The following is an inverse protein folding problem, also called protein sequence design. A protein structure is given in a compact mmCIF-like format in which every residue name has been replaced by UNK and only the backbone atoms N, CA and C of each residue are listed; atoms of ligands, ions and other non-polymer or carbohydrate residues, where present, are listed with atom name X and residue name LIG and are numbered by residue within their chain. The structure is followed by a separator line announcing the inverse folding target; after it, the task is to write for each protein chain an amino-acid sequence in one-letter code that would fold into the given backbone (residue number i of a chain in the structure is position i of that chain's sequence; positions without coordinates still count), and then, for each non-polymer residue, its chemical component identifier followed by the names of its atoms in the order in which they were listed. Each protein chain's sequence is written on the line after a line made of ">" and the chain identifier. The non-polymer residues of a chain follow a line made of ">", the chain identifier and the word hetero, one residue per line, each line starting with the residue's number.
data_IF_673057797641
#
_entry.id   IF_673057797641
#
_cell.length_a   1.000
_cell.length_b   1.000
_cell.length_c   1.000
_cell.angle_alpha   90.00
_cell.angle_beta   90.00
_cell.angle_gamma   90.00
#
_symmetry.space_group_name_H-M   'P 1'
#
loop_
_entity.id
_entity.type
_entity.pdbx_description
1 polymer ?
#
# COMPACT_ATOMS: atom_id res chain seq x y z
N UNK A 1 24.90 45.11 -62.36
CA UNK A 1 24.48 44.43 -61.18
C UNK A 1 23.10 43.85 -61.54
N UNK A 2 22.43 42.75 -62.07
CA UNK A 2 21.29 42.22 -62.10
C UNK A 2 20.82 41.41 -61.02
N UNK A 3 20.29 41.60 -59.96
CA UNK A 3 20.20 40.70 -58.89
C UNK A 3 18.70 39.84 -59.36
N UNK A 4 19.24 38.50 -59.44
CA UNK A 4 18.26 37.39 -59.91
C UNK A 4 17.51 37.45 -58.56
N UNK A 5 15.96 37.45 -59.16
CA UNK A 5 14.67 36.99 -58.04
C UNK A 5 14.62 36.30 -58.08
N UNK A 6 15.20 34.77 -57.38
CA UNK A 6 14.43 33.59 -57.87
C UNK A 6 13.41 33.31 -56.83
N UNK A 7 12.39 33.18 -58.07
CA UNK A 7 11.06 32.87 -57.82
C UNK A 7 10.92 31.39 -56.95
N UNK A 8 10.48 30.90 -55.73
CA UNK A 8 10.33 29.55 -55.43
C UNK A 8 9.46 28.41 -56.12
N UNK A 9 9.57 27.53 -56.52
CA UNK A 9 8.82 26.95 -57.20
C UNK A 9 7.73 26.08 -56.34
N UNK A 10 6.53 26.01 -56.98
CA UNK A 10 5.34 25.33 -56.18
C UNK A 10 5.42 23.82 -55.81
N UNK A 11 6.25 23.58 -56.85
CA UNK A 11 7.51 22.14 -56.52
C UNK A 11 8.34 22.42 -55.61
N UNK A 12 8.99 22.75 -55.54
CA UNK A 12 9.95 23.07 -54.14
C UNK A 12 9.56 23.55 -52.97
N UNK A 13 8.56 23.66 -53.04
CA UNK A 13 7.75 24.23 -51.46
C UNK A 13 6.98 23.23 -51.53
N UNK A 14 6.21 21.98 -52.07
CA UNK A 14 5.43 21.36 -51.72
C UNK A 14 6.84 19.64 -51.31
N UNK A 15 8.02 19.43 -51.92
CA UNK A 15 9.23 18.82 -51.44
C UNK A 15 9.49 19.49 -50.10
N UNK A 16 9.98 20.88 -50.22
CA UNK A 16 10.29 21.15 -48.29
C UNK A 16 9.00 20.76 -47.59
N UNK A 17 8.07 20.63 -47.65
CA UNK A 17 6.41 20.44 -46.97
C UNK A 17 6.32 18.92 -46.35
N UNK A 18 6.83 18.08 -47.60
CA UNK A 18 6.78 16.70 -47.50
C UNK A 18 7.97 16.27 -46.12
N UNK A 19 9.25 16.43 -46.80
CA UNK A 19 10.51 16.33 -46.03
C UNK A 19 10.10 16.62 -44.78
N UNK A 20 9.63 18.22 -44.49
CA UNK A 20 9.33 18.66 -42.68
C UNK A 20 7.86 17.79 -42.33
N UNK A 21 7.14 16.55 -43.01
CA UNK A 21 6.05 16.74 -42.54
C UNK A 21 6.70 14.68 -42.02
N UNK A 22 7.03 14.11 -43.01
CA UNK A 22 8.42 13.28 -42.34
C UNK A 22 8.80 13.36 -41.66
N UNK A 23 9.80 14.04 -41.05
CA UNK A 23 10.22 15.00 -39.90
C UNK A 23 9.61 14.45 -38.44
N UNK A 24 8.65 15.62 -38.91
CA UNK A 24 7.85 15.63 -37.80
C UNK A 24 6.87 14.53 -37.16
N UNK A 25 6.59 13.71 -38.18
CA UNK A 25 5.49 12.51 -37.58
C UNK A 25 6.87 11.77 -36.77
N UNK A 26 7.80 11.43 -37.49
CA UNK A 26 9.09 10.76 -36.66
C UNK A 26 9.36 11.39 -35.45
N UNK A 27 9.37 12.49 -35.16
CA UNK A 27 9.68 13.25 -33.79
C UNK A 27 9.05 13.12 -32.95
N UNK A 28 7.07 12.98 -33.37
CA UNK A 28 6.05 12.93 -32.56
C UNK A 28 6.10 11.74 -32.18
N UNK A 29 6.48 10.61 -32.94
CA UNK A 29 6.66 9.23 -32.35
C UNK A 29 7.67 9.02 -31.61
N UNK A 30 8.91 9.35 -31.55
CA UNK A 30 9.90 9.77 -30.41
C UNK A 30 9.43 10.26 -29.36
N UNK A 31 9.36 11.38 -29.21
CA UNK A 31 8.54 12.44 -28.12
C UNK A 31 7.33 11.63 -27.31
N UNK A 32 6.63 10.94 -27.64
CA UNK A 32 5.62 10.23 -26.96
C UNK A 32 6.41 9.13 -26.39
N UNK A 33 6.89 7.94 -27.31
CA UNK A 33 7.42 6.94 -26.07
C UNK A 33 8.12 7.46 -25.04
N UNK A 34 9.12 8.53 -25.13
CA UNK A 34 10.19 8.73 -24.27
C UNK A 34 9.27 9.85 -23.07
N UNK A 35 7.97 10.43 -23.15
CA UNK A 35 7.72 10.79 -22.20
C UNK A 35 6.91 9.79 -21.52
N UNK A 36 6.18 8.80 -21.98
CA UNK A 36 5.58 7.85 -21.06
C UNK A 36 6.81 6.41 -20.79
N UNK A 37 7.74 6.72 -20.93
CA UNK A 37 8.64 6.42 -19.98
C UNK A 37 9.39 7.15 -18.79
N UNK A 38 9.56 8.22 -18.82
CA UNK A 38 10.18 9.56 -17.54
C UNK A 38 8.38 9.44 -16.90
N UNK A 39 7.44 9.42 -17.12
CA UNK A 39 6.49 9.68 -16.47
C UNK A 39 5.96 8.27 -15.70
N UNK A 40 6.31 6.84 -16.77
CA UNK A 40 6.19 5.77 -15.30
C UNK A 40 7.35 5.60 -14.46
N UNK A 41 8.46 5.98 -14.97
CA UNK A 41 9.55 6.10 -13.44
C UNK A 41 9.09 6.68 -12.92
N UNK A 42 8.84 8.03 -12.83
CA UNK A 42 8.35 9.05 -11.90
C UNK A 42 7.35 8.11 -10.84
N UNK A 43 6.31 7.90 -11.56
CA UNK A 43 5.19 6.79 -10.65
C UNK A 43 5.44 6.02 -10.01
N UNK A 44 6.62 5.32 -10.44
CA UNK A 44 7.10 4.68 -9.64
C UNK A 44 8.00 4.67 -8.45
N UNK A 45 8.80 6.05 -8.98
CA UNK A 45 9.62 6.46 -7.40
C UNK A 45 8.48 6.89 -6.09
N UNK A 46 7.20 7.57 -7.08
CA UNK A 46 6.60 8.57 -6.21
C UNK A 46 5.68 7.08 -5.31
N UNK A 47 5.34 6.34 -6.01
CA UNK A 47 4.88 5.13 -5.06
C UNK A 47 5.30 4.32 -4.21
N UNK A 48 6.74 4.59 -4.56
CA UNK A 48 7.96 3.82 -3.52
C UNK A 48 8.20 4.30 -2.62
N UNK A 49 8.27 5.61 -2.99
CA UNK A 49 8.23 7.03 -1.44
C UNK A 49 6.83 6.84 -0.60
N UNK A 50 5.76 6.87 -1.10
CA UNK A 50 4.46 6.29 -0.27
C UNK A 50 4.07 5.62 0.28
N UNK A 51 4.74 4.27 0.23
CA UNK A 51 4.94 3.52 0.50
C UNK A 51 5.77 2.88 1.78
N UNK A 52 6.83 3.59 1.67
CA UNK A 52 7.61 3.53 2.67
C UNK A 52 7.68 4.94 3.44
N UNK A 53 6.70 5.90 3.18
CA UNK A 53 6.36 7.41 4.09
C UNK A 53 5.00 6.02 5.31
N UNK A 54 4.28 5.80 4.70
CA UNK A 54 3.09 5.15 5.15
C UNK A 54 3.55 3.88 6.28
N UNK A 55 4.27 3.08 5.83
CA UNK A 55 4.83 1.71 6.72
C UNK A 55 5.91 2.94 7.95
N UNK A 56 6.26 3.82 7.65
CA UNK A 56 6.86 4.43 8.72
C UNK A 56 6.14 5.15 9.65
N UNK A 57 4.80 5.54 9.23
CA UNK A 57 3.75 5.91 10.21
C UNK A 57 3.34 4.96 10.63
N UNK A 58 3.36 3.94 11.15
CA UNK A 58 3.09 2.85 12.14
C UNK A 58 3.55 3.52 13.14
N UNK A 59 2.81 4.26 14.17
CA UNK A 59 3.50 4.25 15.70
C UNK A 59 2.86 5.57 16.24
N UNK A 60 2.08 6.48 15.78
CA UNK A 60 1.11 7.68 16.56
C UNK A 60 -0.18 7.13 16.61
N UNK A 61 -0.73 6.44 17.51
CA UNK A 61 -2.20 6.11 18.06
C UNK A 61 -3.00 7.28 18.64
N UNK A 62 -2.67 8.44 17.82
CA UNK A 62 -3.04 9.81 18.26
C UNK A 62 -4.15 9.93 17.26
N UNK A 63 -4.64 9.30 16.26
CA UNK A 63 -5.51 10.20 15.01
C UNK A 63 -6.69 9.84 15.14
N UNK A 64 -7.20 9.51 16.53
CA UNK A 64 -8.94 8.87 16.04
C UNK A 64 -9.90 9.64 16.67
N UNK A 65 -9.02 10.47 17.81
CA UNK A 65 -9.78 11.55 18.58
C UNK A 65 -9.73 12.96 18.06
N UNK A 66 -8.54 13.56 17.19
CA UNK A 66 -9.17 14.34 16.16
C UNK A 66 -10.35 14.56 14.94
N UNK A 67 -10.21 12.91 14.41
CA UNK A 67 -11.03 12.78 13.69
C UNK A 67 -12.59 12.37 14.34
N UNK A 68 -12.89 12.66 15.91
CA UNK A 68 -14.10 12.52 16.14
C UNK A 68 -14.48 11.24 16.38
N UNK A 69 -13.37 9.91 16.96
CA UNK A 69 -13.64 8.82 16.77
C UNK A 69 -13.41 8.23 18.01
N UNK A 70 -13.82 7.49 18.76
CA UNK A 70 -13.63 6.56 20.15
C UNK A 70 -12.73 4.90 19.30
N UNK A 71 -12.15 4.73 20.34
CA UNK A 71 -12.03 2.78 19.96
C UNK A 71 -12.78 2.15 20.70
N UNK A 72 -13.70 1.51 20.95
CA UNK A 72 -14.25 0.34 21.65
C UNK A 72 -14.00 -1.22 21.85
N UNK A 73 -14.21 -1.66 22.66
CA UNK A 73 -13.76 -3.41 22.65
C UNK A 73 -15.36 -3.71 22.30
N UNK A 74 -15.73 -4.75 21.62
CA UNK A 74 -17.49 -5.21 21.02
C UNK A 74 -17.37 -6.43 20.37
N UNK A 75 -17.84 -7.07 20.12
CA UNK A 75 -18.14 -8.45 19.47
C UNK A 75 -17.81 -9.83 20.15
N UNK A 76 -17.89 -10.50 19.56
CA UNK A 76 -17.51 -12.08 19.60
C UNK A 76 -17.14 -12.51 18.79
N UNK A 77 -15.55 -13.41 18.59
CA UNK A 77 -14.71 -12.59 20.01
C UNK A 77 -14.85 -10.49 19.91
N UNK A 78 -14.02 -10.88 21.11
CA UNK A 78 -14.26 -8.87 21.00
C UNK A 78 -13.48 -8.57 20.15
N UNK A 79 -12.83 -7.73 19.79
CA UNK A 79 -12.42 -6.91 18.76
C UNK A 79 -12.48 -5.17 18.82
N UNK A 80 -11.28 -4.21 18.81
CA UNK A 80 -11.09 -3.14 19.14
C UNK A 80 -11.99 -2.53 17.58
N UNK A 81 -13.12 -1.77 17.67
CA UNK A 81 -14.17 -1.00 16.69
C UNK A 81 -13.68 0.62 17.00
N UNK A 82 -13.93 1.11 16.23
CA UNK A 82 -14.51 2.39 16.01
C UNK A 82 -15.67 2.93 16.09
N UNK A 83 -16.11 3.79 16.93
CA UNK A 83 -17.22 4.50 17.11
C UNK A 83 -17.39 5.85 16.94
N UNK A 84 -18.40 5.90 16.62
CA UNK A 84 -18.62 7.60 16.28
C UNK A 84 -18.51 8.17 17.66
N UNK A 85 -18.37 9.76 18.22
CA UNK A 85 -17.84 9.71 19.58
C UNK A 85 -17.30 11.15 19.66
N UNK A 86 -17.67 11.83 20.58
CA UNK A 86 -17.12 13.54 20.69
C UNK A 86 -16.37 13.21 22.66
N UNK A 87 -15.24 12.17 22.82
CA UNK A 87 -15.02 11.63 23.99
C UNK A 87 -13.66 11.49 24.21
N UNK A 88 -13.40 11.84 25.28
CA UNK A 88 -12.41 12.18 26.43
C UNK A 88 -11.08 10.88 26.38
N UNK A 89 -9.70 11.15 26.23
CA UNK A 89 -8.44 10.26 26.74
C UNK A 89 -9.07 8.95 27.50
N UNK A 90 -10.14 8.85 27.73
CA UNK A 90 -9.79 7.44 28.67
C UNK A 90 -10.14 6.38 27.77
N UNK A 91 -11.27 6.75 26.42
CA UNK A 91 -12.23 5.28 25.66
C UNK A 91 -10.73 4.88 25.06
N UNK A 92 -9.69 5.44 24.77
CA UNK A 92 -8.68 4.87 24.25
C UNK A 92 -7.72 3.88 25.00
N UNK A 93 -8.09 3.59 25.87
CA UNK A 93 -7.13 2.72 26.74
C UNK A 93 -7.43 1.81 26.81
N UNK A 94 -8.47 0.68 25.42
CA UNK A 94 -8.89 -0.61 25.35
C UNK A 94 -8.52 -0.79 23.89
N UNK A 95 -7.86 -0.20 23.02
CA UNK A 95 -7.43 -0.62 21.56
C UNK A 95 -6.21 0.11 21.30
N UNK A 96 -5.30 -0.15 20.76
CA UNK A 96 -3.91 -0.09 20.43
C UNK A 96 -4.05 0.19 18.63
N UNK A 97 -2.95 1.14 18.16
CA UNK A 97 -2.84 1.00 16.62
C UNK A 97 -1.70 -0.07 16.61
N UNK A 98 -1.94 -1.42 15.75
CA UNK A 98 -0.85 -2.44 16.35
C UNK A 98 -0.25 -2.75 14.69
N UNK A 99 -0.58 -1.77 13.66
CA UNK A 99 -0.04 -2.03 12.25
C UNK A 99 -0.53 -1.27 11.55
N UNK A 100 -0.14 -1.24 10.18
CA UNK A 100 -0.64 -1.00 8.84
C UNK A 100 -0.92 -2.37 7.93
N UNK A 101 -1.93 -2.46 7.42
CA UNK A 101 -1.85 -3.39 6.30
C UNK A 101 -2.09 -2.53 4.77
N UNK A 102 -1.20 -3.32 4.23
CA UNK A 102 -1.43 -2.95 2.63
C UNK A 102 -1.80 -3.40 1.63
N UNK A 103 -2.86 -3.21 0.76
CA UNK A 103 -3.64 -3.90 -0.32
C UNK A 103 -3.15 -3.42 -1.33
N UNK A 104 -2.72 -4.29 -2.59
CA UNK A 104 -2.13 -4.07 -3.80
C UNK A 104 -3.16 -4.75 -4.51
N UNK A 105 -4.44 -4.59 -4.99
CA UNK A 105 -5.36 -5.54 -5.59
C UNK A 105 -4.73 -5.63 -7.03
N UNK A 106 -4.36 -6.88 -8.21
CA UNK A 106 -4.01 -6.68 -9.16
C UNK A 106 -5.72 -6.08 -10.33
N UNK A 107 -4.97 -5.57 -11.17
CA UNK A 107 -5.78 -5.02 -12.11
C UNK A 107 -6.25 -3.11 -11.75
N UNK A 108 -5.62 -3.26 -10.46
CA UNK A 108 -6.36 -1.43 -10.27
C UNK A 108 -4.79 -0.90 -10.05
N UNK A 109 -5.13 0.24 -9.97
CA UNK A 109 -4.13 1.51 -9.92
C UNK A 109 -4.13 2.56 -8.81
N UNK A 110 -4.44 1.43 -7.81
CA UNK A 110 -4.74 1.82 -6.49
C UNK A 110 -4.14 1.33 -5.09
N UNK A 111 -3.09 1.67 -4.54
CA UNK A 111 -2.48 1.18 -3.26
C UNK A 111 -3.38 1.70 -2.03
N UNK A 112 -4.21 0.47 -1.39
CA UNK A 112 -4.85 0.79 -0.37
C UNK A 112 -4.24 -0.04 1.27
N UNK A 113 -4.26 1.56 2.41
CA UNK A 113 -3.36 1.34 3.20
C UNK A 113 -4.61 1.44 4.63
N UNK A 114 -4.96 0.25 5.41
CA UNK A 114 -5.59 0.10 6.72
C UNK A 114 -4.47 0.51 7.45
N UNK A 115 -5.15 1.00 8.39
CA UNK A 115 -4.66 0.78 9.69
C UNK A 115 -5.32 0.30 10.47
N UNK A 116 -4.53 -0.70 11.32
CA UNK A 116 -5.42 -1.63 12.29
C UNK A 116 -4.91 -1.57 13.53
N UNK A 117 -6.26 -2.06 13.99
CA UNK A 117 -6.44 -1.80 15.31
C UNK A 117 -6.43 -3.43 15.94
N UNK A 118 -5.49 -3.26 17.60
CA UNK A 118 -5.85 -4.53 18.41
C UNK A 118 -6.24 -4.02 19.52
N UNK A 119 -6.78 -5.18 20.18
CA UNK A 119 -6.98 -4.80 21.98
C UNK A 119 -5.77 -4.74 22.56
N UNK A 120 -5.79 -3.65 23.12
CA UNK A 120 -4.78 -3.61 24.39
C UNK A 120 -4.92 -4.80 25.78
N UNK A 121 -6.19 -5.30 25.54
CA UNK A 121 -6.47 -6.56 26.97
C UNK A 121 -7.15 -7.99 26.17
N UNK A 122 -6.70 -8.98 26.72
CA UNK A 122 -7.63 -10.23 26.25
C UNK A 122 -8.39 -9.99 27.07
N UNK A 123 -9.41 -10.04 26.57
CA UNK A 123 -10.64 -10.51 26.93
C UNK A 123 -11.47 -12.09 26.95
N UNK A 124 -12.21 -12.17 28.21
CA UNK A 124 -13.44 -13.45 28.42
C UNK A 124 -14.63 -13.36 27.78
N UNK A 125 -15.23 -14.47 27.60
CA UNK A 125 -16.85 -14.34 27.64
C UNK A 125 -16.97 -13.45 28.31
N UNK A 126 -18.24 -12.50 27.50
CA UNK A 126 -18.87 -11.26 27.83
C UNK A 126 -17.73 -9.92 27.81
N UNK A 127 -17.04 -9.75 27.01
CA UNK A 127 -15.64 -8.79 26.88
C UNK A 127 -15.66 -7.97 28.77
N UNK A 128 -14.78 -9.59 29.00
CA UNK A 128 -14.64 -8.92 30.60
C UNK A 128 -13.34 -9.37 30.44
N UNK A 129 -12.31 -8.03 30.56
CA UNK A 129 -10.47 -7.58 30.30
C UNK A 129 -10.12 -9.24 31.35
N UNK A 130 -9.23 -9.93 31.12
CA UNK A 130 -8.34 -11.19 31.93
C UNK A 130 -6.63 -10.88 31.99
N UNK A 131 -6.33 -9.90 31.12
CA UNK A 131 -4.87 -9.79 31.09
C UNK A 131 -4.65 -8.71 29.85
N UNK A 132 -3.07 -8.65 29.62
CA UNK A 132 -2.90 -7.57 28.55
C UNK A 132 -2.65 -8.54 27.73
N UNK A 133 -2.61 -7.99 26.10
CA UNK A 133 -2.83 -8.88 25.13
C UNK A 133 -0.74 -8.65 24.98
N UNK A 134 -0.61 -9.79 24.58
CA UNK A 134 1.39 -10.15 24.47
C UNK A 134 1.99 -10.32 23.27
N UNK A 135 0.92 -10.47 22.03
CA UNK A 135 1.48 -10.63 21.26
C UNK A 135 0.33 -10.27 20.13
N UNK A 136 0.51 -10.23 18.86
CA UNK A 136 -0.33 -9.75 17.60
C UNK A 136 -1.98 -10.75 17.77
N UNK A 137 -1.76 -11.90 18.22
CA UNK A 137 -3.08 -12.95 18.13
C UNK A 137 -3.79 -12.34 19.06
N UNK A 138 -3.49 -12.55 20.65
CA UNK A 138 -3.90 -11.88 21.26
C UNK A 138 -5.02 -10.51 21.71
N UNK A 139 -4.07 -9.80 20.79
CA UNK A 139 -4.41 -8.52 20.24
C UNK A 139 -6.06 -8.62 19.35
N UNK A 140 -6.11 -9.43 19.03
CA UNK A 140 -7.26 -9.81 17.52
C UNK A 140 -7.45 -8.75 16.85
N UNK A 141 -6.64 -8.59 15.72
CA UNK A 141 -6.23 -7.17 15.07
C UNK A 141 -7.40 -7.21 13.92
N UNK A 142 -7.97 -6.36 13.77
CA UNK A 142 -8.92 -5.60 13.12
C UNK A 142 -8.54 -4.35 12.23
N UNK A 143 -9.06 -4.05 10.93
CA UNK A 143 -8.87 -2.60 10.54
C UNK A 143 -9.55 -1.31 10.84
N UNK A 144 -9.30 -0.59 10.92
CA UNK A 144 -9.81 0.71 11.55
C UNK A 144 -11.10 1.29 10.52
N UNK A 145 -12.00 0.39 10.93
CA UNK A 145 -13.32 0.68 10.30
C UNK A 145 -14.23 1.07 11.24
N UNK A 146 -15.53 1.96 10.65
CA UNK A 146 -16.77 2.12 11.36
C UNK A 146 -17.82 1.74 10.21
N UNK A 147 -18.91 1.62 10.38
CA UNK A 147 -20.06 1.64 9.58
C UNK A 147 -20.79 2.84 9.30
N UNK A 148 -19.97 4.03 9.76
CA UNK A 148 -20.01 5.14 9.03
C UNK A 148 -19.64 5.75 8.40
N UNK A 149 -17.81 5.03 8.33
CA UNK A 149 -16.77 6.06 7.66
C UNK A 149 -15.77 4.51 7.36
N UNK A 150 -15.23 4.30 6.29
CA UNK A 150 -13.96 3.93 6.14
C UNK A 150 -12.81 4.83 6.00
N UNK A 151 -11.94 4.64 6.60
CA UNK A 151 -10.82 5.38 7.04
C UNK A 151 -9.54 4.89 6.37
N UNK A 152 -9.76 3.73 5.41
CA UNK A 152 -8.73 3.52 4.03
C UNK A 152 -8.24 4.66 3.51
N UNK A 153 -7.05 4.53 3.41
CA UNK A 153 -5.90 5.81 2.65
C UNK A 153 -6.32 4.53 1.11
N UNK A 154 -6.31 6.06 0.60
CA UNK A 154 -6.47 5.14 -0.99
C UNK A 154 -5.32 6.17 -1.98
N UNK A 155 -4.68 5.46 -2.40
CA UNK A 155 -3.20 6.07 -2.95
C UNK A 155 -3.27 5.66 -4.35
N UNK A 156 -3.79 6.76 -5.67
CA UNK A 156 -3.62 6.42 -6.90
C UNK A 156 -2.39 6.77 -7.65
N UNK A 157 -1.89 5.38 -8.41
CA UNK A 157 -0.88 5.67 -9.14
C UNK A 157 -0.95 6.53 -10.11
N UNK A 158 0.11 7.31 -10.57
CA UNK A 158 0.04 8.33 -11.54
C UNK A 158 -0.07 7.53 -12.73
N UNK A 159 -0.40 8.28 -14.10
CA UNK A 159 -0.62 7.38 -15.16
C UNK A 159 -0.51 6.61 -16.17
N UNK A 160 -1.78 5.88 -15.04
CA UNK A 160 -3.06 5.31 -15.28
C UNK A 160 -2.14 3.48 -15.39
N UNK A 161 -1.12 3.25 -14.22
CA UNK A 161 -0.20 2.37 -13.91
C UNK A 161 -1.66 1.30 -13.22
N UNK A 162 -0.97 0.46 -13.59
CA UNK A 162 -2.12 -1.03 -12.97
C UNK A 162 -0.67 -1.94 -12.36
N UNK A 163 -1.52 -1.98 -11.03
CA UNK A 163 -0.78 -3.62 -10.46
C UNK A 163 -1.31 -4.52 -11.28
N UNK A 164 -0.10 -5.42 -11.73
CA UNK A 164 -0.69 -6.83 -12.23
C UNK A 164 -0.03 -8.18 -12.11
N UNK A 165 0.71 -7.70 -10.60
CA UNK A 165 0.88 -9.18 -9.79
C UNK A 165 1.56 -8.64 -8.41
N UNK A 166 1.29 -9.60 -7.20
CA UNK A 166 1.60 -8.97 -5.78
C UNK A 166 1.72 -10.60 -5.11
N UNK A 167 2.71 -10.74 -4.89
CA UNK A 167 3.66 -12.09 -4.47
C UNK A 167 4.11 -11.88 -2.94
N UNK A 168 4.19 -12.97 -2.20
CA UNK A 168 5.28 -12.58 -1.22
C UNK A 168 5.95 -13.66 -0.83
N UNK A 169 7.72 -13.57 -0.72
CA UNK A 169 8.20 -14.63 -0.46
C UNK A 169 8.13 -14.79 1.46
N UNK A 170 7.38 -15.78 1.71
CA UNK A 170 8.31 -16.18 3.34
C UNK A 170 8.99 -16.59 3.82
N UNK A 171 9.53 -16.37 5.09
CA UNK A 171 10.53 -16.24 5.61
C UNK A 171 11.06 -18.09 5.73
N UNK A 172 10.18 -18.82 5.15
CA UNK A 172 10.33 -20.43 4.90
C UNK A 172 10.72 -20.29 3.99
N UNK A 173 10.87 -19.67 3.20
CA UNK A 173 11.00 -19.83 1.61
C UNK A 173 10.10 -20.11 0.81
N UNK A 174 8.78 -20.89 1.16
CA UNK A 174 7.32 -20.44 0.26
C UNK A 174 7.34 -19.30 -0.59
N UNK A 175 6.61 -19.30 -1.70
CA UNK A 175 5.50 -18.15 -2.17
C UNK A 175 4.51 -18.32 -1.68
N UNK A 176 3.81 -17.05 -2.03
CA UNK A 176 2.42 -17.21 -1.51
C UNK A 176 1.88 -16.02 -1.90
N UNK A 177 1.06 -16.41 -3.17
CA UNK A 177 0.28 -15.27 -3.58
C UNK A 177 -0.71 -14.44 -3.19
N UNK A 178 -0.55 -13.01 -3.19
CA UNK A 178 -1.21 -11.89 -1.62
C UNK A 178 -0.89 -10.38 -2.17
N UNK A 179 -2.26 -10.51 -2.14
CA UNK A 179 -2.56 -8.85 -2.21
C UNK A 179 -2.70 -8.03 -1.29
N UNK A 180 -2.55 -8.77 0.28
CA UNK A 180 -2.97 -8.08 1.43
C UNK A 180 -1.79 -8.27 2.23
N UNK A 181 -1.16 -7.48 2.70
CA UNK A 181 0.12 -7.67 3.67
C UNK A 181 -0.14 -6.40 4.78
N UNK A 182 -0.10 -7.09 6.07
CA UNK A 182 0.22 -6.92 7.63
C UNK A 182 1.21 -6.17 7.91
N UNK A 183 1.91 -4.81 8.48
CA UNK A 183 3.23 -4.67 8.88
C UNK A 183 2.77 -4.54 10.19
N UNK A 184 3.00 -5.11 11.40
CA UNK A 184 2.66 -4.52 12.77
C UNK A 184 3.67 -4.52 13.50
N UNK A 185 3.52 -3.89 14.79
CA UNK A 185 4.38 -3.73 15.80
C UNK A 185 4.83 -5.03 16.60
N UNK A 186 5.90 -5.23 16.83
CA UNK A 186 6.35 -6.36 17.28
C UNK A 186 6.48 -5.96 19.17
N UNK A 187 5.37 -7.26 20.08
CA UNK A 187 5.01 -7.10 20.72
C UNK A 187 6.17 -7.67 21.61
N UNK A 188 7.37 -8.11 21.36
CA UNK A 188 8.42 -8.52 22.46
C UNK A 188 9.08 -7.95 22.87
N UNK A 189 9.09 -6.62 22.77
CA UNK A 189 9.40 -5.23 22.97
C UNK A 189 9.14 -4.91 24.34
N UNK A 190 7.70 -5.45 24.72
CA UNK A 190 7.28 -4.59 25.49
C UNK A 190 6.97 -5.40 27.05
N UNK A 191 8.61 -5.33 27.54
CA UNK A 191 8.56 -5.46 29.01
C UNK A 191 7.22 -4.35 29.98
N UNK A 192 7.43 -4.82 30.87
CA UNK A 192 5.93 -4.08 31.88
C UNK A 192 6.67 -2.73 32.03
N UNK A 193 7.51 -1.57 31.85
CA UNK A 193 8.28 -0.99 32.51
C UNK A 193 9.41 -0.43 31.54
N UNK A 194 8.99 0.73 30.86
CA UNK A 194 9.13 2.01 30.03
C UNK A 194 10.21 2.08 29.55
N UNK A 195 10.70 0.75 28.28
CA UNK A 195 11.51 0.73 27.72
C UNK A 195 11.00 1.53 26.32
N UNK A 196 11.38 2.43 25.68
CA UNK A 196 11.19 2.81 24.20
C UNK A 196 12.59 1.53 23.78
N UNK A 197 12.22 0.62 23.11
CA UNK A 197 13.07 -0.50 22.79
C UNK A 197 12.98 -0.36 21.41
N UNK A 198 13.39 -0.35 20.34
CA UNK A 198 13.47 -0.35 18.66
C UNK A 198 11.78 -1.24 18.09
N UNK A 199 11.04 -0.54 17.77
CA UNK A 199 9.89 -1.48 17.46
C UNK A 199 10.46 -2.49 16.21
N UNK A 200 11.12 -3.42 16.36
CA UNK A 200 10.85 -4.09 15.12
C UNK A 200 9.77 -4.67 14.55
N UNK A 201 9.16 -4.46 12.92
CA UNK A 201 8.13 -4.52 13.20
C UNK A 201 8.11 -6.27 12.30
N UNK A 202 6.98 -6.48 12.52
CA UNK A 202 6.35 -8.30 11.86
C UNK A 202 5.59 -7.87 10.66
N UNK A 203 6.12 -8.23 9.48
CA UNK A 203 5.91 -8.17 8.66
C UNK A 203 4.72 -9.97 8.17
N UNK A 204 3.08 -9.78 7.95
CA UNK A 204 2.36 -10.67 7.92
C UNK A 204 1.53 -10.67 6.41
N UNK A 205 1.81 -12.00 5.90
CA UNK A 205 1.05 -12.01 5.03
C UNK A 205 -0.21 -12.91 4.74
N UNK A 206 -1.49 -12.32 4.28
CA UNK A 206 -2.62 -13.08 4.11
C UNK A 206 -2.75 -13.99 3.16
N UNK A 207 -3.46 -14.54 2.93
CA UNK A 207 -3.87 -15.69 2.06
C UNK A 207 -5.18 -15.23 1.40
N UNK A 208 -5.07 -13.87 0.41
CA UNK A 208 -5.86 -12.95 0.16
C UNK A 208 -5.28 -12.36 -1.58
N UNK A 209 -6.40 -12.39 -2.22
CA UNK A 209 -6.09 -12.06 -3.34
C UNK A 209 -7.74 -11.45 -3.75
N UNK A 210 -7.42 -10.53 -5.17
CA UNK A 210 -8.32 -9.65 -5.42
C UNK A 210 -7.57 -9.19 -6.55
N UNK A 211 -8.71 -8.65 -7.35
CA UNK A 211 -8.72 -7.91 -8.52
C UNK A 211 -9.04 -6.29 -8.12
N UNK A 212 -9.44 -6.32 -7.13
CA UNK A 212 -10.23 -5.10 -6.93
C UNK A 212 -10.09 -4.72 -5.50
N UNK A 213 -10.32 -3.44 -4.80
CA UNK A 213 -10.91 -3.45 -3.28
C UNK A 213 -11.82 -3.72 -2.92
N UNK A 214 -11.80 -4.69 -1.65
CA UNK A 214 -13.03 -4.22 -0.79
C UNK A 214 -12.74 -4.76 0.63
N UNK A 215 -12.94 -3.69 0.88
CA UNK A 215 -12.43 -3.42 2.45
C UNK A 215 -13.25 -4.41 3.48
N UNK A 216 -14.33 -4.90 3.39
CA UNK A 216 -15.11 -6.15 4.34
C UNK A 216 -13.98 -7.53 4.26
N UNK A 217 -14.07 -7.61 3.01
CA UNK A 217 -13.11 -8.93 2.61
C UNK A 217 -11.68 -8.77 3.34
N UNK A 218 -11.21 -7.64 2.91
CA UNK A 218 -9.79 -7.59 3.57
C UNK A 218 -10.19 -7.68 5.04
N UNK A 219 -10.98 -6.87 5.55
CA UNK A 219 -10.69 -6.80 7.20
C UNK A 219 -11.15 -7.87 8.11
N UNK A 220 -12.44 -8.89 7.24
CA UNK A 220 -12.48 -10.25 7.38
C UNK A 220 -11.37 -11.62 7.15
N UNK A 221 -10.32 -10.98 6.44
CA UNK A 221 -9.61 -11.54 6.28
C UNK A 221 -8.07 -11.52 7.38
N UNK A 222 -8.16 -10.52 7.55
CA UNK A 222 -7.42 -9.61 8.71
C UNK A 222 -7.67 -10.40 10.67
N UNK A 223 -9.03 -10.00 10.05
CA UNK A 223 -9.86 -11.12 11.73
C UNK A 223 -9.64 -12.28 11.66
N UNK A 224 -8.97 -13.33 10.45
CA UNK A 224 -8.93 -14.48 10.35
C UNK A 224 -10.70 -15.43 10.31
N UNK A 225 -11.64 -14.63 9.93
CA UNK A 225 -12.86 -15.18 9.62
C UNK A 225 -13.01 -15.86 8.41
N UNK A 226 -12.62 -15.10 7.16
CA UNK A 226 -12.07 -15.72 5.50
C UNK A 226 -10.98 -16.32 5.39
N UNK A 227 -10.06 -15.62 5.95
CA UNK A 227 -8.51 -16.31 5.50
C UNK A 227 -8.13 -17.22 6.26
N UNK A 228 -6.96 -18.37 6.43
CA UNK A 228 -5.99 -19.17 6.90
C UNK A 228 -5.24 -18.07 7.61
N UNK A 229 -4.62 -18.44 8.86
CA UNK A 229 -3.51 -17.91 9.91
C UNK A 229 -2.21 -17.31 8.86
N UNK A 230 -2.58 -15.56 8.72
CA UNK A 230 -0.77 -15.46 8.05
C UNK A 230 0.35 -15.83 7.87
N UNK A 231 1.28 -15.65 7.00
CA UNK A 231 2.16 -16.31 7.01
C UNK A 231 3.44 -15.23 7.44
N UNK A 232 4.54 -15.62 7.73
CA UNK A 232 5.31 -14.72 8.06
C UNK A 232 6.21 -13.88 6.76
N UNK A 233 5.70 -12.71 6.40
CA UNK A 233 6.27 -12.04 5.35
C UNK A 233 7.89 -11.66 4.95
N UNK A 234 8.54 -12.40 4.18
CA UNK A 234 10.07 -11.96 4.09
C UNK A 234 10.60 -10.72 2.88
N UNK A 235 9.80 -10.78 2.08
CA UNK A 235 9.86 -9.95 1.07
C UNK A 235 8.31 -9.88 0.13
N UNK A 236 7.75 -8.97 0.53
CA UNK A 236 6.68 -9.03 -0.54
C UNK A 236 7.03 -7.85 -1.82
N UNK A 237 6.52 -8.97 -3.14
CA UNK A 237 6.97 -8.27 -4.26
C UNK A 237 5.56 -8.05 -5.07
N UNK A 238 5.37 -6.30 -5.51
CA UNK A 238 4.44 -5.51 -6.67
C UNK A 238 4.50 -5.26 -7.73
N UNK A 239 4.45 -5.79 -8.23
CA UNK A 239 4.59 -6.31 -10.29
C UNK A 239 3.37 -4.90 -10.78
N UNK A 240 4.36 -3.43 -11.68
CA UNK A 240 3.31 -2.72 -11.73
C UNK A 240 3.74 -2.26 -13.21
N UNK A 241 2.43 -2.49 -14.07
CA UNK A 241 2.66 -2.76 -15.89
C UNK A 241 2.35 -0.76 -16.23
N UNK A 242 2.75 -0.62 -16.58
CA UNK A 242 2.28 0.84 -17.49
C UNK A 242 1.27 1.00 -18.39
N UNK A 243 0.43 1.81 -18.88
CA UNK A 243 -0.78 1.57 -19.66
C UNK A 243 -0.49 1.11 -21.12
N UNK A 244 0.51 0.98 -21.63
CA UNK A 244 0.91 0.64 -22.81
C UNK A 244 1.84 -1.16 -23.22
N UNK A 245 1.43 -1.64 -21.74
CA UNK A 245 2.25 -2.40 -21.41
C UNK A 245 3.44 -2.97 -21.80
N UNK A 246 4.16 -2.10 -22.10
CA UNK A 246 5.60 -2.13 -22.20
C UNK A 246 6.65 -2.36 -21.90
N UNK A 247 6.42 -1.58 -20.63
CA UNK A 247 7.09 -1.30 -19.59
C UNK A 247 6.63 -2.11 -18.11
N UNK A 248 7.48 -2.10 -17.63
CA UNK A 248 7.22 -3.20 -15.94
C UNK A 248 8.36 -2.73 -15.12
N UNK A 249 8.09 -2.68 -13.51
CA UNK A 249 8.77 -2.29 -12.58
C UNK A 249 8.20 -3.27 -11.40
N UNK A 250 8.79 -3.75 -10.64
CA UNK A 250 8.59 -4.70 -9.32
C UNK A 250 9.04 -3.43 -8.01
N UNK A 251 8.38 -3.57 -6.79
CA UNK A 251 8.42 -2.86 -5.65
C UNK A 251 8.93 -4.06 -4.94
N UNK A 252 10.31 -3.85 -4.18
CA UNK A 252 10.21 -5.24 -2.91
C UNK A 252 10.16 -4.34 -1.87
N UNK A 253 9.50 -5.10 -0.73
CA UNK A 253 9.11 -4.74 0.35
C UNK A 253 9.34 -5.72 1.64
N UNK A 254 10.65 -5.08 1.74
CA UNK A 254 11.29 -6.10 2.49
C UNK A 254 11.17 -6.01 4.35
N UNK A 255 10.93 -6.72 4.78
CA UNK A 255 10.96 -6.84 6.21
C UNK A 255 12.39 -6.81 7.04
N UNK A 256 13.03 -6.01 8.08
CA UNK A 256 14.49 -6.01 8.17
C UNK A 256 14.19 -5.41 9.68
N UNK A 257 14.93 -5.83 10.67
CA UNK A 257 15.12 -5.67 11.97
C UNK A 257 15.39 -4.20 12.15
N UNK A 258 15.80 -3.24 11.47
CA UNK A 258 15.67 -1.97 11.48
C UNK A 258 14.32 -1.27 10.73
N UNK A 259 13.54 -2.02 10.61
CA UNK A 259 11.88 -1.55 10.56
C UNK A 259 11.69 -1.89 8.45
N UNK A 260 10.80 -1.50 8.36
CA UNK A 260 10.72 -1.68 6.45
C UNK A 260 11.24 -0.99 5.74
N UNK A 261 11.98 -1.91 4.64
CA UNK A 261 12.88 -1.43 3.61
C UNK A 261 12.13 -1.68 2.22
N UNK A 262 12.59 -0.36 1.09
CA UNK A 262 11.83 -0.71 0.07
C UNK A 262 12.83 -0.72 -1.02
N UNK A 263 12.34 -1.47 -2.35
CA UNK A 263 13.88 -1.48 -3.47
C UNK A 263 12.96 -1.26 -4.78
N UNK A 264 12.78 -0.40 -5.49
CA UNK A 264 12.46 -0.26 -6.64
C UNK A 264 12.87 -0.49 -8.01
N UNK A 265 12.78 -1.80 -8.60
CA UNK A 265 13.20 -2.59 -9.80
C UNK A 265 12.99 -2.32 -11.29
N UNK A 266 13.55 -2.04 -12.10
CA UNK A 266 12.85 -1.49 -13.78
C UNK A 266 13.08 -3.05 -14.51
N UNK A 267 12.12 -4.26 -14.15
CA UNK A 267 11.87 -5.41 -14.23
C UNK A 267 10.95 -6.33 -14.90
N UNK A 268 11.19 -7.46 -15.96
CA UNK A 268 10.04 -8.00 -16.61
C UNK A 268 9.68 -8.79 -15.82
N UNK A 269 8.66 -8.32 -14.92
CA UNK A 269 8.14 -8.90 -13.43
C UNK A 269 6.03 -9.53 -14.39
N UNK A 270 6.22 -10.59 -13.65
CA UNK A 270 4.88 -11.29 -14.16
C UNK A 270 4.04 -11.70 -13.08
#
# INVERSE_FOLDING_TARGET
>A
MISRWGGYTVIEVLIVLAISGVIFVSGVVMFSGQSNSTAFEQSMQDANSEITTRLRGVGSSQFFNSEGYICVVSGNPARAILSPGTGSSTGNQDCLVVGTAVEAPTSDSRLYFFQVLGNRQVYSAGNNPVGLATNLTESNPTIAFSDDADLTFSYKLASDVKIISSNVEAIDGSSLASSLVGFYIDFNGEAPVGQNGSQTAQAKAYNYQTAGHDASAANSCIEGTTCQPPADAKVWKICFESPSGNRRAEIDIANQPAGVTTELKFINCT
#
